data_IF_795546253747
#
_entry.id   IF_795546253747
#
_cell.length_a   1.000
_cell.length_b   1.000
_cell.length_c   1.000
_cell.angle_alpha   90.00
_cell.angle_beta   90.00
_cell.angle_gamma   90.00
#
_symmetry.space_group_name_H-M   'P 1'
#
loop_
_entity.id
_entity.type
_entity.pdbx_description
1 polymer ?
#
# COMPACT_ATOMS: atom_id res chain seq x y z
N UNK A 1 3.10 28.29 8.67
CA UNK A 1 3.48 27.27 10.49
C UNK A 1 4.25 27.43 10.89
N UNK A 2 4.14 27.75 12.20
CA UNK A 2 4.92 27.45 13.79
C UNK A 2 4.80 25.86 13.63
N UNK A 3 6.07 25.43 13.53
CA UNK A 3 6.68 24.50 14.20
C UNK A 3 6.82 24.29 15.11
N UNK A 4 7.00 23.59 16.37
CA UNK A 4 8.06 23.08 17.41
C UNK A 4 9.20 23.11 16.94
N UNK A 5 10.40 24.15 17.73
CA UNK A 5 11.84 23.60 17.82
C UNK A 5 12.27 22.07 17.62
N UNK A 6 12.00 21.22 18.61
CA UNK A 6 12.39 20.31 18.28
C UNK A 6 11.85 19.21 16.95
N UNK A 7 10.72 19.96 16.25
CA UNK A 7 10.68 18.98 14.89
C UNK A 7 11.29 19.64 14.02
N UNK A 8 11.86 21.37 13.68
CA UNK A 8 12.63 21.91 13.01
C UNK A 8 13.86 21.48 13.41
N UNK A 9 14.43 20.85 14.51
CA UNK A 9 15.89 20.01 14.48
C UNK A 9 16.15 19.06 14.21
N UNK A 10 14.91 18.03 14.29
CA UNK A 10 14.24 16.54 13.25
C UNK A 10 14.58 16.92 12.07
N UNK A 11 13.77 17.96 11.17
CA UNK A 11 14.26 17.83 9.96
C UNK A 11 15.31 18.28 9.51
N UNK A 12 16.13 19.41 10.18
CA UNK A 12 18.04 19.86 9.75
C UNK A 12 18.55 18.46 9.63
N UNK A 13 18.22 18.32 11.04
CA UNK A 13 19.20 16.39 11.13
C UNK A 13 18.79 15.22 9.53
N UNK A 14 17.50 14.99 9.33
CA UNK A 14 17.51 14.23 8.11
C UNK A 14 17.71 14.85 6.71
N UNK A 15 18.09 16.65 6.87
CA UNK A 15 18.20 16.76 5.66
C UNK A 15 16.80 17.12 5.18
N UNK A 16 15.95 17.61 5.62
CA UNK A 16 14.55 17.99 4.97
C UNK A 16 14.04 19.25 5.06
N UNK A 17 14.09 19.84 3.94
CA UNK A 17 13.45 21.38 4.02
C UNK A 17 11.69 21.49 4.74
N UNK A 18 11.85 22.45 5.74
CA UNK A 18 10.72 22.98 6.40
C UNK A 18 9.92 23.13 5.91
N UNK A 19 9.71 23.78 4.19
CA UNK A 19 8.95 23.96 3.96
C UNK A 19 8.34 23.18 2.78
N UNK A 20 8.38 21.72 3.09
CA UNK A 20 7.86 20.55 2.75
C UNK A 20 6.62 20.63 3.37
N UNK A 21 6.21 20.51 4.53
CA UNK A 21 5.19 20.75 4.89
C UNK A 21 4.08 22.33 4.93
N UNK A 22 4.50 23.30 4.21
CA UNK A 22 4.19 24.76 4.02
C UNK A 22 3.29 24.09 2.33
N UNK A 23 3.55 23.25 1.71
CA UNK A 23 3.08 22.64 0.30
C UNK A 23 1.30 22.47 0.37
N UNK A 24 0.36 23.11 -0.11
CA UNK A 24 -0.47 22.29 -0.80
C UNK A 24 -0.41 21.08 -1.33
N UNK A 25 -0.50 19.95 -1.05
CA UNK A 25 -0.39 18.55 -1.90
C UNK A 25 -2.08 18.87 -2.31
N UNK A 26 -2.21 17.94 -3.39
CA UNK A 26 -4.37 17.90 -4.08
C UNK A 26 -4.18 16.29 -3.22
N UNK A 27 -5.44 16.48 -2.86
CA UNK A 27 -5.84 15.30 -1.65
C UNK A 27 -6.22 13.88 -2.25
N UNK A 28 -6.71 13.59 -3.46
CA UNK A 28 -6.45 12.39 -3.93
C UNK A 28 -7.00 12.22 -5.41
N UNK A 29 -5.68 11.05 -6.29
CA UNK A 29 -6.83 10.70 -7.74
C UNK A 29 -7.53 9.85 -7.41
N UNK A 30 -8.50 10.45 -8.07
CA UNK A 30 -9.89 9.43 -8.45
C UNK A 30 -9.66 8.69 -9.71
N UNK A 31 -9.39 6.95 -9.29
CA UNK A 31 -9.12 5.66 -9.79
C UNK A 31 -10.78 5.43 -10.57
N UNK A 32 -10.34 5.49 -11.62
CA UNK A 32 -11.74 4.63 -12.60
C UNK A 32 -11.07 3.45 -13.35
N UNK A 33 -11.45 2.03 -12.89
CA UNK A 33 -11.46 0.81 -13.53
C UNK A 33 -12.56 0.13 -15.05
N UNK A 34 -12.88 1.34 -15.21
CA UNK A 34 -13.92 0.87 -16.52
C UNK A 34 -13.29 1.08 -17.56
N UNK A 35 -12.77 2.15 -17.59
CA UNK A 35 -11.94 3.41 -18.72
C UNK A 35 -10.42 3.23 -18.77
N UNK A 36 -9.73 3.09 -19.65
CA UNK A 36 -7.74 3.55 -18.82
C UNK A 36 -8.30 4.86 -19.70
N UNK A 37 -7.39 5.88 -19.01
CA UNK A 37 -7.81 6.93 -19.09
C UNK A 37 -6.91 7.50 -20.53
N UNK A 38 -7.85 8.11 -21.31
CA UNK A 38 -7.47 9.24 -22.07
C UNK A 38 -7.33 10.58 -22.03
N UNK A 39 -5.75 11.26 -21.25
CA UNK A 39 -5.65 11.54 -20.59
C UNK A 39 -5.50 13.75 -20.60
N UNK A 40 -6.24 13.91 -21.50
CA UNK A 40 -6.58 14.80 -22.22
C UNK A 40 -7.36 15.93 -22.04
N UNK A 41 -8.46 15.64 -21.39
CA UNK A 41 -9.38 16.54 -20.98
C UNK A 41 -9.78 16.73 -19.53
N UNK A 42 -9.28 15.99 -18.59
CA UNK A 42 -9.11 16.52 -17.05
C UNK A 42 -7.69 17.36 -16.77
N UNK A 43 -7.16 17.34 -17.42
CA UNK A 43 -5.64 18.61 -16.55
C UNK A 43 -6.19 19.72 -16.61
N UNK A 44 -7.35 20.13 -17.41
CA UNK A 44 -7.68 21.33 -17.93
C UNK A 44 -8.62 22.41 -16.55
N UNK A 45 -8.98 22.10 -15.67
CA UNK A 45 -9.76 22.77 -15.16
C UNK A 45 -9.05 22.57 -13.22
N UNK A 46 -8.57 21.52 -12.81
CA UNK A 46 -8.13 21.46 -11.70
C UNK A 46 -6.60 20.52 -11.62
N UNK A 47 -5.64 20.95 -11.00
CA UNK A 47 -4.72 20.20 -11.16
C UNK A 47 -4.47 19.09 -9.40
N UNK A 48 -5.02 18.20 -9.88
CA UNK A 48 -4.87 16.97 -8.68
C UNK A 48 -6.14 16.98 -7.97
N UNK A 49 -7.29 17.46 -7.93
CA UNK A 49 -8.79 17.27 -7.90
C UNK A 49 -9.20 16.71 -9.14
N UNK A 50 -9.68 16.14 -9.63
CA UNK A 50 -10.69 15.08 -10.57
C UNK A 50 -12.19 15.40 -9.81
N UNK A 51 -12.95 16.23 -10.26
CA UNK A 51 -14.25 15.78 -10.12
C UNK A 51 -15.16 15.31 -11.46
N UNK A 52 -15.98 14.08 -11.52
CA UNK A 52 -16.32 13.79 -12.46
C UNK A 52 -17.87 13.36 -11.93
N UNK A 53 -18.66 14.09 -13.19
CA UNK A 53 -20.01 13.84 -12.81
C UNK A 53 -20.44 12.38 -13.40
N UNK A 54 -21.69 11.82 -13.00
CA UNK A 54 -22.24 10.76 -13.49
C UNK A 54 -22.33 10.35 -14.51
N UNK A 55 -22.25 8.85 -15.16
CA UNK A 55 -22.50 8.36 -14.44
C UNK A 55 -21.23 7.12 -14.39
N UNK A 56 -20.61 6.89 -13.49
CA UNK A 56 -19.54 6.30 -12.86
C UNK A 56 -19.77 4.93 -11.36
N UNK A 57 -19.12 3.58 -11.95
CA UNK A 57 -20.04 2.89 -11.09
C UNK A 57 -19.32 3.14 -9.35
N UNK A 58 -17.84 3.33 -9.59
CA UNK A 58 -17.25 3.05 -8.50
C UNK A 58 -16.15 4.32 -8.61
N UNK A 59 -15.71 5.38 -7.77
CA UNK A 59 -14.48 5.64 -7.61
C UNK A 59 -13.98 5.52 -5.94
N UNK A 60 -12.82 5.74 -6.57
CA UNK A 60 -11.97 5.40 -5.16
C UNK A 60 -10.52 6.29 -4.82
N UNK A 61 -10.56 7.41 -3.64
CA UNK A 61 -9.75 8.47 -3.81
C UNK A 61 -8.54 7.68 -2.75
N UNK A 62 -7.18 7.97 -3.65
CA UNK A 62 -6.19 7.51 -3.16
C UNK A 62 -4.87 8.76 -3.47
N UNK A 63 -3.91 8.89 -2.20
CA UNK A 63 -2.96 9.49 -2.94
C UNK A 63 -2.04 9.05 -3.79
N UNK A 64 -1.41 9.77 -4.46
CA UNK A 64 -0.68 9.70 -6.02
C UNK A 64 0.63 8.16 -5.39
N UNK A 65 1.23 8.65 -4.29
CA UNK A 65 2.58 8.71 -3.98
C UNK A 65 2.11 7.20 -3.12
N UNK A 66 0.86 6.46 -2.85
CA UNK A 66 -0.11 5.47 -2.93
C UNK A 66 0.47 3.99 -4.09
N UNK A 67 -0.86 5.20 -4.84
CA UNK A 67 -0.82 4.56 -6.08
C UNK A 67 0.06 4.34 -7.03
N UNK A 68 1.08 5.25 -6.99
CA UNK A 68 3.04 4.71 -7.32
C UNK A 68 3.43 3.66 -7.05
N UNK A 69 3.11 3.32 -5.95
CA UNK A 69 3.58 1.95 -5.30
C UNK A 69 2.87 0.91 -5.83
N UNK A 70 1.57 1.00 -5.73
CA UNK A 70 0.50 -0.13 -6.57
C UNK A 70 1.41 -0.03 -8.23
N UNK A 71 1.64 0.45 -8.63
CA UNK A 71 1.68 0.67 -10.10
C UNK A 71 3.29 -0.22 -10.20
N UNK A 72 3.84 0.35 -9.46
CA UNK A 72 5.12 -0.72 -9.28
C UNK A 72 5.44 -2.03 -9.33
N UNK A 73 4.33 -2.70 -8.69
CA UNK A 73 4.43 -3.96 -8.57
C UNK A 73 3.88 -4.31 -10.16
N UNK A 74 3.58 -3.55 -11.03
CA UNK A 74 2.96 -4.51 -12.37
C UNK A 74 2.24 -5.25 -12.07
N UNK A 75 1.20 -5.39 -11.90
CA UNK A 75 -0.26 -6.66 -11.71
C UNK A 75 -1.07 -6.58 -12.66
N UNK A 76 -0.66 -7.84 -13.22
CA UNK A 76 -1.92 -8.94 -14.43
C UNK A 76 -2.52 -9.92 -13.66
N UNK A 77 -3.81 -9.13 -14.19
CA UNK A 77 -5.36 -10.40 -14.29
C UNK A 77 -4.94 -11.97 -13.10
N UNK A 78 -3.68 -12.48 -13.56
CA UNK A 78 -3.37 -13.64 -13.63
C UNK A 78 -2.31 -13.89 -12.08
N UNK A 79 -1.80 -12.56 -11.53
CA UNK A 79 -0.76 -12.53 -10.27
C UNK A 79 -1.74 -12.88 -8.94
N UNK A 80 -1.48 -13.60 -8.04
CA UNK A 80 -1.40 -14.07 -6.74
C UNK A 80 -0.79 -12.80 -5.99
N UNK A 81 -1.58 -11.85 -5.33
CA UNK A 81 -0.71 -10.70 -5.19
C UNK A 81 -0.38 -10.76 -2.86
N UNK A 82 0.21 -10.46 -2.36
CA UNK A 82 0.04 -10.38 -0.66
C UNK A 82 0.06 -8.73 -0.77
N UNK A 83 -1.00 -8.29 0.04
CA UNK A 83 0.23 -6.71 0.79
C UNK A 83 -0.35 -6.95 2.79
N UNK A 84 1.08 -6.91 2.56
CA UNK A 84 1.54 -7.73 4.12
C UNK A 84 1.08 -6.13 5.39
N UNK A 85 0.53 -5.18 4.96
CA UNK A 85 0.65 -4.30 5.59
C UNK A 85 -1.24 -3.49 4.78
N UNK A 86 -2.31 -3.98 4.94
CA UNK A 86 -3.07 -3.98 3.97
C UNK A 86 -4.46 -2.61 4.78
N UNK A 87 -4.50 -2.52 6.20
CA UNK A 87 -5.34 -2.06 6.85
C UNK A 87 -5.39 -0.38 6.14
N UNK A 88 -6.45 0.78 6.14
CA UNK A 88 -5.80 2.17 5.96
C UNK A 88 -5.92 2.12 7.50
N UNK A 89 -4.56 3.47 7.32
CA UNK A 89 -4.78 4.26 8.32
C UNK A 89 -5.59 4.99 9.26
N UNK A 90 -5.81 5.06 10.67
CA UNK A 90 -7.03 5.72 11.43
C UNK A 90 -7.42 7.45 11.26
N UNK A 91 -7.18 7.47 9.72
CA UNK A 91 -7.24 8.41 9.01
C UNK A 91 -9.64 8.46 9.37
N UNK A 92 -10.26 8.68 10.49
CA UNK A 92 -10.92 8.40 10.96
C UNK A 92 -12.34 9.61 9.97
N UNK A 93 -13.49 9.07 9.25
CA UNK A 93 -14.37 9.76 8.88
C UNK A 93 -14.36 9.82 7.39
N UNK A 94 -13.29 9.86 6.39
CA UNK A 94 -13.12 9.74 5.16
C UNK A 94 -13.79 8.34 4.33
N UNK A 95 -15.13 8.28 4.28
CA UNK A 95 -16.16 7.63 3.33
C UNK A 95 -15.68 7.43 2.15
N UNK A 96 -14.63 7.02 1.34
CA UNK A 96 -14.83 7.28 -0.27
C UNK A 96 -13.20 6.91 -0.41
N UNK A 97 -12.11 6.58 0.42
CA UNK A 97 -10.56 6.58 0.36
C UNK A 97 -10.13 5.25 0.48
N UNK A 98 -9.88 4.91 -0.76
CA UNK A 98 -9.22 3.64 -1.09
C UNK A 98 -8.01 2.92 -0.55
N UNK A 99 -7.97 1.69 -0.17
CA UNK A 99 -6.67 1.02 0.52
C UNK A 99 -6.53 0.62 -0.89
N UNK A 100 -4.43 0.30 -0.65
CA UNK A 100 -3.69 -0.09 -1.88
C UNK A 100 -4.54 -1.36 -2.08
N UNK A 101 -4.64 -2.25 -0.97
CA UNK A 101 -5.24 -3.30 -1.25
C UNK A 101 -6.29 -3.49 -2.26
N UNK A 102 -7.32 -2.33 -2.23
CA UNK A 102 -8.39 -1.96 -2.64
C UNK A 102 -8.20 -1.51 -4.56
N UNK A 103 -6.83 -1.11 -4.82
CA UNK A 103 -6.27 -0.64 -5.80
C UNK A 103 -6.00 -2.38 -6.50
N UNK A 104 -5.02 -2.78 -5.75
CA UNK A 104 -4.89 -3.99 -6.10
C UNK A 104 -5.72 -4.64 -6.97
N UNK A 105 -6.92 -5.31 -5.88
CA UNK A 105 -7.82 -5.97 -5.96
C UNK A 105 -8.75 -5.51 -7.73
N UNK A 106 -8.58 -4.04 -7.41
CA UNK A 106 -9.07 -3.76 -8.83
C UNK A 106 -8.71 -4.12 -9.86
N UNK A 107 -7.08 -3.62 -10.25
CA UNK A 107 -6.17 -4.26 -10.94
C UNK A 107 -5.76 -5.66 -11.46
N UNK A 108 -6.55 -6.68 -10.68
CA UNK A 108 -6.63 -8.14 -10.87
C UNK A 108 -8.31 -8.12 -11.78
N UNK A 109 -8.92 -7.65 -10.94
CA UNK A 109 -10.33 -7.80 -11.46
C UNK A 109 -11.16 -9.09 -11.85
N UNK A 110 -11.82 -9.25 -12.46
CA UNK A 110 -12.83 -10.75 -12.39
C UNK A 110 -12.45 -11.72 -13.22
N UNK A 111 -11.36 -11.50 -14.27
CA UNK A 111 -11.72 -12.24 -15.50
C UNK A 111 -10.21 -13.33 -15.45
N UNK A 112 -9.75 -12.79 -14.37
CA UNK A 112 -8.46 -13.49 -14.24
C UNK A 112 -8.46 -14.59 -13.32
N UNK A 113 -7.38 -15.27 -13.23
CA UNK A 113 -7.00 -16.70 -12.15
C UNK A 113 -6.32 -15.98 -10.80
N UNK A 114 -5.90 -15.02 -11.20
CA UNK A 114 -5.09 -14.22 -9.70
C UNK A 114 -5.89 -13.55 -8.13
N UNK A 115 -5.69 -13.29 -7.08
CA UNK A 115 -6.00 -12.79 -6.30
C UNK A 115 -5.51 -12.12 -5.28
N UNK A 116 -5.96 -11.08 -3.92
CA UNK A 116 -5.53 -10.88 -3.28
C UNK A 116 -5.89 -11.15 -1.68
N UNK A 117 -4.60 -11.18 -1.12
CA UNK A 117 -4.08 -11.88 0.10
C UNK A 117 -4.08 -10.30 0.86
N UNK A 118 -4.69 -10.28 2.05
CA UNK A 118 -4.56 -8.96 3.01
C UNK A 118 -4.08 -9.25 3.77
N UNK A 119 -3.46 -8.32 4.88
CA UNK A 119 -3.11 -9.06 6.37
C UNK A 119 -2.81 -7.54 7.00
N UNK A 120 -3.41 -6.98 8.19
CA UNK A 120 -3.02 -6.72 9.11
C UNK A 120 -3.30 -7.17 10.70
N UNK A 121 -2.76 -6.22 11.53
CA UNK A 121 -2.57 -6.63 13.01
C UNK A 121 -3.72 -5.80 13.54
N UNK A 122 -4.23 -4.70 12.90
CA UNK A 122 -5.61 -4.14 14.12
C UNK A 122 -6.53 -4.52 12.89
N UNK A 123 -7.54 -5.07 13.91
CA UNK A 123 -8.94 -5.53 13.67
C UNK A 123 -9.51 -4.42 13.44
N UNK A 124 -9.49 -3.25 14.17
CA UNK A 124 -10.53 -2.17 13.99
C UNK A 124 -9.89 -1.37 12.60
N UNK A 125 -8.85 -1.60 12.16
CA UNK A 125 -8.24 -0.54 10.57
C UNK A 125 -9.14 -1.62 9.73
N UNK A 126 -9.11 -3.21 9.75
CA UNK A 126 -9.55 -4.15 8.72
C UNK A 126 -11.03 -3.88 8.75
N UNK A 127 -11.82 -3.56 9.92
CA UNK A 127 -12.91 -3.21 9.29
C UNK A 127 -13.91 -2.06 8.60
N UNK A 128 -12.35 -1.27 8.69
CA UNK A 128 -12.96 -0.28 7.85
C UNK A 128 -12.45 -0.58 5.74
N UNK A 129 -11.15 -1.27 5.66
CA UNK A 129 -10.81 -2.27 4.72
C UNK A 129 -11.64 -3.23 4.22
N UNK A 130 -12.50 -3.94 5.29
CA UNK A 130 -13.66 -5.00 4.66
C UNK A 130 -15.02 -3.70 4.30
N UNK A 131 -15.29 -2.94 4.71
CA UNK A 131 -16.66 -2.01 4.30
C UNK A 131 -16.03 -1.26 3.07
N UNK A 132 -15.01 -0.99 2.37
CA UNK A 132 -14.02 -0.66 1.57
C UNK A 132 -14.18 -1.80 0.20
N UNK A 133 -13.84 -2.90 0.50
CA UNK A 133 -13.71 -4.00 -0.31
C UNK A 133 -15.00 -4.36 -1.08
N UNK A 134 -16.11 -4.74 0.09
CA UNK A 134 -17.74 -4.72 -0.27
C UNK A 134 -18.40 -3.46 -1.21
N UNK A 135 -18.28 -2.33 -0.57
CA UNK A 135 -18.20 -1.16 -1.66
C UNK A 135 -17.89 -1.57 -3.01
N UNK A 136 -16.68 -2.00 -3.32
CA UNK A 136 -16.16 -2.29 -4.43
C UNK A 136 -16.52 -3.53 -4.96
N UNK A 137 -17.35 -4.57 -4.21
CA UNK A 137 -17.33 -5.74 -4.97
C UNK A 137 -16.65 -6.61 -5.27
N UNK A 138 -15.37 -6.46 -4.19
CA UNK A 138 -14.15 -7.50 -4.34
C UNK A 138 -14.56 -8.64 -4.40
N UNK A 139 -14.50 -9.44 -5.10
CA UNK A 139 -14.74 -11.18 -5.38
C UNK A 139 -13.26 -11.81 -5.18
N UNK A 140 -12.36 -11.38 -5.12
CA UNK A 140 -11.07 -12.37 -5.43
C UNK A 140 -10.36 -12.08 -3.60
N UNK A 141 -10.61 -11.73 -2.99
CA UNK A 141 -10.03 -10.93 -1.71
C UNK A 141 -10.29 -12.31 -0.68
N UNK A 142 -9.11 -12.57 0.36
CA UNK A 142 -8.87 -12.79 1.41
C UNK A 142 -8.25 -12.14 2.23
N UNK A 143 -8.43 -11.96 3.77
CA UNK A 143 -7.96 -10.53 4.77
C UNK A 143 -7.72 -11.51 6.01
N UNK A 144 -6.61 -11.14 6.50
CA UNK A 144 -6.26 -11.70 8.18
C UNK A 144 -5.76 -10.87 8.79
N UNK A 145 -6.42 -11.19 10.36
CA UNK A 145 -6.23 -10.15 11.34
C UNK A 145 -4.86 -10.71 11.65
N UNK A 146 -4.32 -11.01 11.83
CA UNK A 146 -2.64 -11.36 12.40
C UNK A 146 -1.28 -10.30 12.19
N UNK A 147 0.38 -10.88 13.10
CA UNK A 147 0.88 -10.15 12.45
C UNK A 147 2.04 -10.65 11.04
N UNK A 148 2.34 -9.33 10.73
CA UNK A 148 2.29 -9.49 9.16
C UNK A 148 4.05 -10.34 9.11
N UNK A 149 4.71 -10.08 10.14
CA UNK A 149 6.30 -10.50 10.33
C UNK A 149 6.50 -11.97 10.50
N UNK A 150 5.37 -12.48 10.67
CA UNK A 150 5.26 -13.93 11.17
C UNK A 150 4.47 -15.02 10.44
N UNK A 151 3.62 -13.91 9.26
CA UNK A 151 2.58 -14.39 8.63
C UNK A 151 2.84 -15.61 7.68
N UNK A 152 2.31 -16.67 7.26
CA UNK A 152 2.87 -18.17 6.99
C UNK A 152 1.85 -18.55 5.84
N UNK A 153 0.57 -17.94 5.78
CA UNK A 153 -0.37 -18.25 4.78
C UNK A 153 -0.12 -18.22 3.03
N UNK A 154 0.35 -19.51 2.46
CA UNK A 154 0.42 -19.22 1.17
C UNK A 154 -0.54 -18.84 0.49
N UNK A 155 -0.25 -18.21 -1.02
CA UNK A 155 -1.40 -17.66 -1.76
C UNK A 155 -2.23 -18.83 -2.48
N UNK A 156 -3.99 -18.92 -2.72
CA UNK A 156 -4.34 -19.79 -2.73
C UNK A 156 -4.27 -19.90 -4.38
N UNK A 157 -4.50 -21.29 -4.72
CA UNK A 157 -4.11 -21.85 -6.56
C UNK A 157 -5.22 -21.07 -7.11
N UNK A 158 -5.35 -21.58 -8.31
CA UNK A 158 -5.85 -20.92 -9.59
C UNK A 158 -7.48 -20.42 -8.89
N UNK A 159 -7.67 -19.29 -9.07
CA UNK A 159 -9.66 -18.96 -8.90
C UNK A 159 -10.11 -18.83 -10.58
N UNK A 160 -10.83 -19.70 -11.04
CA UNK A 160 -11.71 -19.47 -11.86
C UNK A 160 -12.40 -18.19 -12.30
N UNK A 161 -12.55 -18.06 -13.61
CA UNK A 161 -13.36 -16.81 -13.67
C UNK A 161 -14.43 -16.40 -13.45
N UNK A 162 -15.22 -15.67 -12.89
CA UNK A 162 -16.73 -15.06 -12.50
C UNK A 162 -17.43 -14.93 -13.72
N UNK A 163 -16.91 -14.78 -14.76
CA UNK A 163 -17.99 -14.50 -16.52
C UNK A 163 -18.18 -15.74 -16.49
N UNK A 164 -17.53 -16.83 -16.51
CA UNK A 164 -17.42 -18.31 -16.83
C UNK A 164 -19.43 -18.97 -16.38
N UNK A 165 -20.33 -19.53 -17.25
CA UNK A 165 -21.76 -19.07 -16.84
C UNK A 165 -21.81 -20.20 -15.62
N UNK A 166 -22.13 -19.74 -14.12
CA UNK A 166 -22.04 -20.22 -12.74
C UNK A 166 -23.19 -21.40 -13.34
N UNK A 167 -22.97 -22.42 -13.19
CA UNK A 167 -23.60 -23.70 -13.83
C UNK A 167 -24.59 -23.60 -12.44
N UNK A 168 -25.83 -23.34 -12.63
CA UNK A 168 -27.03 -23.34 -11.65
C UNK A 168 -26.79 -24.69 -11.29
N UNK A 169 -26.32 -25.06 -9.93
CA UNK A 169 -26.73 -26.22 -8.91
C UNK A 169 -26.03 -26.22 -7.80
N UNK A 170 -26.78 -26.50 -7.23
CA UNK A 170 -26.55 -26.66 -5.62
C UNK A 170 -26.66 -25.07 -4.52
N UNK A 171 -27.77 -24.95 -3.87
CA UNK A 171 -27.37 -24.61 -2.06
C UNK A 171 -26.44 -25.03 -1.79
N UNK A 172 -25.22 -24.93 -2.08
CA UNK A 172 -23.81 -25.45 -0.65
C UNK A 172 -23.68 -24.31 0.01
N UNK A 173 -24.18 -25.09 1.13
CA UNK A 173 -23.43 -24.40 2.44
C UNK A 173 -22.44 -23.23 2.18
N UNK A 174 -22.68 -22.13 3.07
CA UNK A 174 -21.38 -21.51 2.79
C UNK A 174 -20.32 -21.98 4.25
N UNK A 175 -19.24 -22.39 3.95
CA UNK A 175 -18.31 -22.63 4.76
C UNK A 175 -17.97 -21.69 5.59
N UNK A 176 -17.33 -21.86 7.03
CA UNK A 176 -16.50 -21.05 8.34
C UNK A 176 -15.69 -21.73 8.17
N UNK A 177 -14.39 -21.10 7.79
CA UNK A 177 -13.05 -21.19 7.87
C UNK A 177 -13.09 -21.49 9.52
N UNK A 178 -11.86 -22.84 9.45
CA UNK A 178 -11.34 -22.76 11.13
C UNK A 178 -10.20 -21.95 11.60
N UNK A 179 -9.89 -20.90 10.92
CA UNK A 179 -8.73 -20.34 10.76
C UNK A 179 -8.79 -19.06 11.78
N UNK A 180 -8.65 -18.68 13.08
CA UNK A 180 -9.29 -17.96 13.46
C UNK A 180 -8.54 -16.91 13.09
N UNK A 181 -7.58 -16.54 12.19
CA UNK A 181 -6.84 -15.25 11.73
C UNK A 181 -7.39 -14.81 10.78
N UNK A 182 -8.45 -15.62 9.66
CA UNK A 182 -8.88 -15.06 8.73
C UNK A 182 -10.36 -14.17 9.08
N UNK A 183 -10.08 -12.81 8.82
CA UNK A 183 -11.10 -11.75 9.27
C UNK A 183 -11.72 -11.60 8.17
N UNK A 184 -11.53 -11.88 6.62
CA UNK A 184 -12.71 -11.94 5.98
C UNK A 184 -12.30 -12.43 4.41
N UNK A 185 -13.44 -13.27 4.02
CA UNK A 185 -13.17 -13.65 2.75
C UNK A 185 -14.28 -13.46 1.53
N UNK A 186 -13.56 -12.97 0.92
CA UNK A 186 -14.75 -12.92 -0.72
C UNK A 186 -15.90 -14.43 -1.11
N UNK A 187 -16.91 -14.14 -1.56
CA UNK A 187 -18.07 -15.26 -1.90
C UNK A 187 -17.45 -16.07 -2.56
N UNK A 188 -16.16 -16.01 -3.81
CA UNK A 188 -15.30 -17.61 -4.22
C UNK A 188 -14.81 -18.38 -3.71
N UNK A 189 -14.37 -17.69 -2.45
CA UNK A 189 -13.74 -18.30 -1.53
C UNK A 189 -14.84 -19.50 -0.15
N UNK A 190 -15.46 -18.65 -0.36
CA UNK A 190 -16.78 -19.85 1.14
C UNK A 190 -17.66 -20.57 0.48
N UNK A 191 -17.88 -20.59 -1.69
CA UNK A 191 -18.62 -21.92 -1.98
C UNK A 191 -17.62 -22.74 -2.65
N UNK A 192 -16.26 -22.97 -2.78
CA UNK A 192 -15.42 -23.63 -2.83
C UNK A 192 -15.05 -24.30 -1.51
N UNK A 193 -15.53 -25.21 -1.09
CA UNK A 193 -14.59 -26.08 -0.35
C UNK A 193 -13.15 -26.71 -1.00
N UNK A 194 -12.27 -26.19 -0.42
CA UNK A 194 -10.96 -26.89 -0.67
C UNK A 194 -9.98 -26.39 -1.72
N UNK A 195 -10.17 -24.79 -1.89
CA UNK A 195 -9.14 -24.00 -2.76
C UNK A 195 -7.76 -24.36 -2.26
N UNK A 196 -7.16 -25.33 -2.51
CA UNK A 196 -5.80 -25.35 -2.07
C UNK A 196 -4.58 -24.18 -2.29
N UNK A 197 -3.72 -24.14 -1.36
CA UNK A 197 -3.18 -22.58 -0.96
C UNK A 197 -1.39 -23.40 -0.90
N UNK A 198 -0.76 -23.94 -1.95
CA UNK A 198 0.06 -24.70 -2.14
C UNK A 198 1.45 -23.58 -2.70
N UNK A 199 0.96 -22.17 -3.61
CA UNK A 199 1.66 -21.44 -3.71
C UNK A 199 2.37 -20.46 -3.18
N UNK A 200 3.43 -20.12 -3.77
CA UNK A 200 4.27 -18.68 -3.10
C UNK A 200 3.20 -17.40 -3.72
N UNK A 201 3.49 -15.85 -3.22
CA UNK A 201 2.77 -14.92 -4.24
C UNK A 201 4.04 -14.50 -5.11
N UNK A 202 3.11 -14.07 -6.31
CA UNK A 202 3.55 -13.23 -7.43
C UNK A 202 4.33 -12.29 -7.19
N UNK A 203 3.32 -11.24 -6.45
CA UNK A 203 3.48 -10.10 -6.23
C UNK A 203 3.59 -9.68 -4.41
N UNK A 204 4.53 -9.09 -4.17
CA UNK A 204 4.10 -8.61 -2.65
C UNK A 204 4.14 -7.13 -2.63
N UNK A 205 3.31 -6.15 -1.82
CA UNK A 205 3.32 -5.43 -1.22
C UNK A 205 4.01 -4.95 0.19
N UNK A 206 4.61 -4.16 1.00
CA UNK A 206 4.97 -4.14 1.54
C UNK A 206 4.86 -2.35 2.51
N UNK A 207 3.54 -2.05 2.42
CA UNK A 207 3.55 -0.67 2.92
C UNK A 207 3.95 -0.64 4.46
N UNK A 208 4.44 -0.23 5.10
CA UNK A 208 4.95 -0.76 6.19
C UNK A 208 4.57 0.43 7.39
N UNK A 209 4.56 0.35 8.49
CA UNK A 209 4.19 0.73 9.62
C UNK A 209 5.48 1.77 9.52
N UNK A 210 5.31 3.54 10.09
CA UNK A 210 6.36 3.83 9.90
C UNK A 210 6.04 5.35 10.64
N UNK A 211 6.89 6.26 10.62
CA UNK A 211 7.11 8.16 11.60
C UNK A 211 5.49 7.98 11.08
N UNK A 212 5.04 8.44 9.84
CA UNK A 212 4.58 9.11 9.21
C UNK A 212 4.94 10.39 8.86
N UNK A 213 6.27 10.86 9.30
CA UNK A 213 6.55 12.31 8.87
C UNK A 213 6.42 12.67 7.46
N UNK A 214 6.61 11.97 6.27
CA UNK A 214 6.35 12.18 5.45
C UNK A 214 4.72 12.69 4.54
N UNK A 215 4.18 12.02 5.85
CA UNK A 215 2.64 12.13 5.47
C UNK A 215 2.12 13.22 6.14
N UNK A 216 1.56 14.28 4.93
CA UNK A 216 1.55 15.96 5.21
C UNK A 216 0.13 16.03 6.29
N UNK A 217 -0.65 14.47 5.14
CA UNK A 217 -2.27 14.27 5.85
C UNK A 217 -2.31 14.21 7.40
N UNK A 218 -1.23 13.32 8.13
CA UNK A 218 -1.02 13.01 9.45
C UNK A 218 -0.35 13.90 10.09
N UNK A 219 0.31 15.09 9.77
CA UNK A 219 1.08 16.15 10.11
C UNK A 219 -0.44 17.31 10.55
N UNK A 220 -1.03 17.62 9.60
CA UNK A 220 -2.25 18.39 9.43
C UNK A 220 -2.89 17.99 10.51
N UNK A 221 -3.59 16.78 10.64
CA UNK A 221 -5.11 16.13 10.97
C UNK A 221 -3.98 15.98 12.67
N UNK A 222 -3.12 15.46 12.84
CA UNK A 222 -2.64 14.88 14.32
C UNK A 222 -2.37 16.42 15.05
N UNK A 223 -1.08 17.01 14.25
CA UNK A 223 -0.41 17.92 15.04
C UNK A 223 -1.10 19.09 14.86
N UNK A 224 -1.70 19.47 13.54
CA UNK A 224 -1.69 20.91 13.64
C UNK A 224 -3.40 20.78 14.04
N UNK A 225 -4.65 19.90 13.85
CA UNK A 225 -5.83 19.99 14.07
C UNK A 225 -6.27 19.78 15.02
N UNK A 226 -5.46 18.46 15.65
CA UNK A 226 -5.79 18.02 17.04
C UNK A 226 -4.89 17.99 17.83
N UNK A 227 -3.43 18.85 18.01
CA UNK A 227 -2.82 19.84 18.59
C UNK A 227 -2.07 18.42 19.51
N UNK A 228 -1.32 17.22 18.70
CA UNK A 228 -0.72 16.26 19.47
C UNK A 228 0.85 16.21 18.74
N UNK A 229 1.08 17.40 18.52
CA UNK A 229 2.52 17.34 18.72
C UNK A 229 3.75 16.78 19.74
N UNK A 230 3.00 15.91 20.45
CA UNK A 230 3.83 15.74 21.38
C UNK A 230 3.88 14.15 21.19
N UNK A 231 2.85 13.82 20.94
CA UNK A 231 2.69 12.48 20.31
C UNK A 231 3.41 12.05 19.39
N UNK A 232 3.27 12.87 18.46
CA UNK A 232 4.27 12.99 17.28
C UNK A 232 5.82 12.88 17.25
N UNK A 233 6.05 14.13 18.03
CA UNK A 233 7.64 13.79 18.43
C UNK A 233 7.98 13.19 19.08
N UNK A 234 7.39 12.24 20.27
CA UNK A 234 8.02 10.94 20.43
C UNK A 234 7.71 9.79 19.62
N UNK A 235 7.18 9.93 18.40
CA UNK A 235 7.39 8.98 17.76
C UNK A 235 8.94 8.66 16.74
N UNK A 236 8.95 10.46 16.45
CA UNK A 236 10.14 10.57 15.51
C UNK A 236 11.61 10.59 16.60
N UNK A 237 11.57 10.86 17.43
CA UNK A 237 13.11 11.46 18.77
C UNK A 237 12.97 10.07 19.82
N UNK A 238 12.13 9.15 20.39
CA UNK A 238 11.76 7.87 20.96
C UNK A 238 13.26 6.77 20.55
N UNK A 239 14.78 6.84 20.72
CA UNK A 239 15.45 6.05 19.63
C UNK A 239 14.91 4.44 20.54
N UNK A 240 14.54 4.07 21.18
CA UNK A 240 13.86 3.23 21.67
C UNK A 240 12.63 2.39 20.65
N UNK A 241 11.89 2.99 20.78
CA UNK A 241 10.67 2.88 19.79
C UNK A 241 11.30 3.09 18.34
N UNK A 242 11.79 4.00 17.77
CA UNK A 242 12.48 3.98 16.62
C UNK A 242 13.40 2.39 16.51
N UNK A 243 14.27 2.10 17.42
CA UNK A 243 14.92 0.84 16.86
C UNK A 243 13.68 -0.21 17.24
N UNK A 244 12.96 -0.53 17.13
CA UNK A 244 11.85 -1.63 17.64
C UNK A 244 10.96 -1.25 16.25
N UNK A 245 10.57 0.06 15.85
CA UNK A 245 10.05 0.15 14.16
C UNK A 245 11.19 -0.06 13.30
N UNK A 246 12.24 0.20 13.47
CA UNK A 246 13.17 -0.12 12.04
C UNK A 246 12.99 -1.63 12.44
N UNK A 247 13.79 -2.35 13.57
CA UNK A 247 13.16 -4.27 13.18
C UNK A 247 11.85 -4.57 12.31
N UNK A 248 11.06 -3.96 12.91
CA UNK A 248 9.69 -4.32 12.63
C UNK A 248 9.23 -3.88 10.85
N UNK A 249 10.06 -2.87 10.56
CA UNK A 249 9.74 -2.70 9.21
C UNK A 249 10.65 -3.84 8.46
N UNK A 250 12.11 -4.00 8.72
CA UNK A 250 12.88 -5.05 8.22
C UNK A 250 12.59 -6.70 8.62
N UNK A 251 11.92 -7.02 9.48
CA UNK A 251 11.42 -8.29 9.45
C UNK A 251 10.01 -8.22 8.80
N UNK A 252 9.17 -7.24 8.72
CA UNK A 252 8.11 -7.07 7.35
C UNK A 252 8.34 -7.38 5.90
N UNK A 253 9.49 -7.07 5.49
CA UNK A 253 10.22 -6.85 4.01
C UNK A 253 10.74 -8.17 4.37
N UNK A 254 11.54 -9.16 5.36
CA UNK A 254 12.01 -10.19 4.99
C UNK A 254 11.05 -11.43 4.91
N UNK A 255 9.93 -11.34 5.69
CA UNK A 255 8.91 -12.21 5.48
C UNK A 255 8.26 -11.74 4.00
N UNK A 256 8.13 -11.03 3.98
CA UNK A 256 7.23 -10.96 2.77
C UNK A 256 7.85 -11.15 1.10
N UNK A 257 9.75 -10.93 1.56
CA UNK A 257 10.35 -11.46 0.27
C UNK A 257 10.87 -13.12 0.68
N UNK A 258 10.18 -13.82 1.55
CA UNK A 258 10.01 -14.96 1.77
C UNK A 258 8.74 -15.54 1.09
N UNK A 259 7.86 -14.93 1.53
CA UNK A 259 6.85 -15.29 0.84
C UNK A 259 6.60 -15.19 -1.29
N UNK A 260 7.65 -14.38 -1.23
CA UNK A 260 7.49 -13.93 -2.64
C UNK A 260 8.28 -15.37 -3.42
N UNK A 261 7.91 -15.33 -4.56
CA UNK A 261 8.40 -16.41 -5.58
C UNK A 261 9.11 -16.13 -6.26
N UNK A 262 10.33 -17.18 -6.73
CA UNK A 262 11.69 -16.75 -7.63
C UNK A 262 10.92 -16.14 -8.73
N UNK A 263 11.30 -15.14 -9.24
CA UNK A 263 11.38 -14.43 -10.41
C UNK A 263 10.13 -12.95 -9.81
N UNK A 264 9.46 -13.56 -8.84
CA UNK A 264 8.62 -12.53 -8.07
C UNK A 264 8.92 -11.39 -7.74
N UNK A 265 7.80 -10.13 -7.67
CA UNK A 265 8.04 -8.96 -7.50
C UNK A 265 7.68 -8.12 -6.08
N UNK A 266 8.80 -7.67 -5.34
CA UNK A 266 8.14 -7.34 -3.97
C UNK A 266 8.27 -5.60 -4.35
N UNK A 267 7.30 -4.98 -3.60
CA UNK A 267 7.44 -3.36 -3.37
C UNK A 267 7.25 -3.30 -2.04
N UNK A 268 8.70 -2.24 -1.87
CA UNK A 268 8.12 -2.02 -0.01
C UNK A 268 8.36 -0.05 -0.28
N UNK A 269 7.59 0.16 0.45
CA UNK A 269 7.35 1.76 0.53
C UNK A 269 6.61 1.89 2.11
N UNK A 270 7.01 3.01 2.37
CA UNK A 270 6.73 4.28 3.73
C UNK A 270 6.15 5.56 3.24
N UNK A 271 5.42 5.59 4.17
CA UNK A 271 5.25 7.65 4.01
C UNK A 271 6.16 8.67 5.01
N UNK A 272 7.79 7.75 5.06
CA UNK A 272 8.31 8.28 5.89
C UNK A 272 9.61 9.35 5.02
N UNK A 273 9.70 9.88 5.32
CA UNK A 273 11.24 11.26 4.32
C UNK A 273 12.61 10.87 5.65
N UNK A 274 12.91 10.19 6.37
CA UNK A 274 13.87 9.37 7.03
C UNK A 274 14.25 8.81 6.69
N UNK A 275 15.64 8.54 5.96
CA UNK A 275 16.85 7.54 5.62
C UNK A 275 17.21 6.17 6.31
N UNK A 276 16.73 6.08 7.55
CA UNK A 276 16.70 5.05 8.94
C UNK A 276 15.93 3.70 8.00
N UNK A 277 14.35 4.45 8.00
CA UNK A 277 13.64 3.83 7.82
C UNK A 277 13.28 3.46 6.16
N UNK A 278 14.23 3.99 5.53
CA UNK A 278 14.04 4.11 3.87
C UNK A 278 15.33 3.25 3.63
N UNK A 279 16.24 3.88 2.98
CA UNK A 279 17.09 3.27 2.56
C UNK A 279 17.62 2.48 3.21
N UNK A 280 18.10 2.56 4.46
CA UNK A 280 18.70 1.90 5.16
C UNK A 280 18.18 0.61 5.40
N UNK A 281 16.86 0.40 5.63
CA UNK A 281 16.51 -0.71 5.76
C UNK A 281 16.97 -1.81 4.51
N UNK A 282 16.39 -0.63 3.25
CA UNK A 282 16.59 -1.69 1.86
C UNK A 282 18.35 -2.03 1.78
N UNK A 283 18.81 -1.23 2.34
CA UNK A 283 20.77 -1.52 1.94
C UNK A 283 20.89 -2.79 2.77
N UNK A 284 20.57 -2.73 4.14
CA UNK A 284 20.48 -4.14 5.20
C UNK A 284 19.91 -5.19 4.28
N UNK A 285 18.49 -5.45 3.95
CA UNK A 285 18.49 -6.01 3.23
C UNK A 285 18.90 -6.79 2.24
N UNK A 286 19.58 -6.02 1.16
CA UNK A 286 20.24 -6.45 -0.31
C UNK A 286 21.11 -6.94 0.02
N UNK A 287 21.92 -6.59 1.58
CA UNK A 287 23.57 -7.19 2.26
C UNK A 287 23.29 -8.63 2.69
N UNK A 288 22.07 -8.68 3.30
CA UNK A 288 22.15 -9.76 3.98
C UNK A 288 21.52 -10.79 2.79
N UNK A 289 20.75 -10.38 1.89
CA UNK A 289 19.85 -11.45 0.70
C UNK A 289 20.19 -11.38 -1.10
N UNK A 290 21.31 -11.93 -0.81
CA UNK A 290 21.69 -11.94 -2.10
C UNK A 290 21.04 -12.23 -3.46
N UNK A 291 20.24 -13.19 -3.54
CA UNK A 291 19.27 -13.18 -4.65
C UNK A 291 18.04 -11.85 -4.73
N UNK A 292 18.01 -10.50 -4.23
CA UNK A 292 17.50 -9.60 -3.90
C UNK A 292 18.03 -8.52 -5.17
N UNK A 293 17.47 -8.04 -5.70
CA UNK A 293 17.93 -7.20 -6.94
C UNK A 293 16.98 -5.78 -6.77
N UNK A 294 17.71 -4.62 -6.65
CA UNK A 294 16.91 -3.44 -6.86
C UNK A 294 16.62 -3.13 -8.10
N UNK A 295 14.97 -3.28 -8.86
CA UNK A 295 15.13 -2.92 -9.81
C UNK A 295 14.89 -1.26 -10.11
N UNK A 296 14.75 -0.87 -11.17
CA UNK A 296 14.61 0.49 -11.26
C UNK A 296 13.47 0.93 -11.88
N UNK A 297 12.84 2.06 -11.34
CA UNK A 297 10.97 2.50 -11.53
C UNK A 297 10.85 3.26 -11.85
N UNK A 298 11.83 4.46 -12.45
CA UNK A 298 11.58 5.91 -13.11
C UNK A 298 10.71 5.66 -13.87
N UNK A 299 10.18 4.27 -14.95
CA UNK A 299 9.43 4.34 -16.62
C UNK A 299 8.23 4.21 -15.37
N UNK A 300 7.70 3.77 -13.92
CA UNK A 300 6.65 3.94 -13.91
C UNK A 300 6.03 5.42 -13.14
N UNK A 301 6.93 6.63 -13.34
CA UNK A 301 6.53 7.50 -12.52
C UNK A 301 5.43 8.20 -13.93
N UNK A 302 4.60 9.21 -13.44
CA UNK A 302 4.26 10.14 -14.42
C UNK A 302 5.09 10.91 -14.97
N UNK A 303 5.10 11.69 -16.33
CA UNK A 303 5.79 12.54 -16.67
C UNK A 303 6.23 13.73 -16.31
N UNK A 304 4.95 14.29 -15.41
CA UNK A 304 5.22 15.49 -14.52
C UNK A 304 5.83 15.51 -13.49
N UNK A 305 6.02 14.44 -13.07
CA UNK A 305 6.22 14.08 -11.38
C UNK A 305 7.72 13.52 -11.55
N UNK A 306 9.10 14.49 -10.76
CA UNK A 306 9.94 14.55 -10.33
C UNK A 306 9.93 14.18 -9.31
N UNK A 307 10.73 12.99 -9.18
CA UNK A 307 11.37 12.32 -7.80
C UNK A 307 12.23 13.10 -7.31
N UNK A 308 12.16 13.50 -5.75
CA UNK A 308 12.94 13.91 -4.73
C UNK A 308 14.86 13.28 -4.74
N UNK A 309 15.43 13.84 -3.73
CA UNK A 309 16.49 13.46 -3.87
C UNK A 309 16.51 12.06 -3.08
N UNK A 310 17.50 10.93 -3.41
CA UNK A 310 17.47 9.93 -3.14
C UNK A 310 19.14 9.54 -3.03
N UNK A 311 19.55 8.75 -1.73
CA UNK A 311 20.66 8.32 -1.27
C UNK A 311 21.11 6.58 -1.53
N UNK A 312 20.06 6.02 -2.23
CA UNK A 312 19.69 4.76 -3.01
C UNK A 312 19.42 4.67 -4.22
N UNK A 313 20.20 4.83 -5.32
CA UNK A 313 19.68 4.66 -6.50
C UNK A 313 19.25 3.48 -6.98
N UNK A 314 17.61 3.82 -7.96
CA UNK A 314 17.20 3.17 -8.68
C UNK A 314 15.81 2.78 -7.58
N UNK A 315 15.89 3.69 -6.44
CA UNK A 315 14.37 4.03 -5.34
C UNK A 315 14.37 5.39 -6.03
N UNK A 316 12.67 5.42 -5.35
CA UNK A 316 12.10 7.00 -5.73
C UNK A 316 11.76 6.97 -4.39
N UNK A 317 11.74 8.27 -4.25
CA UNK A 317 11.57 9.49 -2.89
C UNK A 317 10.41 10.95 -3.52
N UNK A 318 9.40 10.93 -2.62
CA UNK A 318 8.30 11.87 -3.48
C UNK A 318 8.71 12.78 -1.98
N UNK A 319 9.05 14.03 -2.34
CA UNK A 319 9.27 15.40 -1.13
C UNK A 319 7.98 16.03 -2.00
N UNK A 320 7.06 16.87 -1.49
CA UNK A 320 6.02 17.75 -1.27
C UNK A 320 6.49 19.07 -2.13
N UNK A 321 7.85 19.15 -1.96
CA UNK A 321 8.77 20.34 -2.62
C UNK A 321 8.68 19.99 -4.28
N UNK A 322 9.57 19.02 -4.51
CA UNK A 322 9.72 18.27 -5.56
C UNK A 322 8.76 17.67 -6.14
N UNK A 323 8.06 17.06 -6.05
CA UNK A 323 7.14 16.36 -6.51
C UNK A 323 5.34 16.88 -7.05
N UNK A 324 5.14 17.82 -5.84
CA UNK A 324 4.25 18.30 -5.90
C UNK A 324 2.71 16.96 -5.11
N UNK A 325 3.11 16.38 -3.98
CA UNK A 325 2.65 15.19 -3.67
C UNK A 325 3.12 14.87 -2.64
N UNK A 326 2.62 13.93 -1.54
CA UNK A 326 2.90 13.81 -0.10
C UNK A 326 4.27 13.16 -0.24
N UNK A 327 4.99 13.05 1.12
CA UNK A 327 6.55 12.59 1.35
C UNK A 327 6.17 10.72 1.22
N UNK A 328 6.89 10.16 0.81
CA UNK A 328 6.81 8.70 0.53
C UNK A 328 8.15 8.32 -0.07
N UNK A 329 8.08 6.56 -0.12
CA UNK A 329 9.30 6.19 -0.18
C UNK A 329 9.14 4.93 -0.99
N UNK A 330 9.87 4.54 -2.17
CA UNK A 330 9.37 3.32 -3.06
C UNK A 330 10.62 2.39 -3.28
N UNK A 331 10.86 1.32 -3.30
CA UNK A 331 11.81 0.69 -3.42
C UNK A 331 11.36 -0.97 -3.79
N UNK A 332 11.29 -1.33 -5.23
CA UNK A 332 10.86 -2.26 -6.14
C UNK A 332 12.16 -3.56 -5.83
N UNK A 333 11.59 -4.70 -5.40
CA UNK A 333 13.01 -5.42 -5.13
C UNK A 333 12.46 -7.08 -5.94
N UNK A 334 13.61 -7.52 -6.60
CA UNK A 334 13.30 -8.87 -7.64
C UNK A 334 13.81 -9.90 -6.75
N UNK A 335 13.16 -11.08 -6.65
CA UNK A 335 13.79 -12.24 -6.26
C UNK A 335 14.01 -12.64 -7.52
N UNK A 336 16.06 -13.06 -7.88
CA UNK A 336 15.85 -14.26 -8.32
C UNK A 336 16.06 -15.52 -8.15
N UNK A 337 16.30 -16.66 -8.93
CA UNK A 337 15.82 -17.91 -8.92
C UNK A 337 16.88 -18.42 -8.01
#
# INVERSE_FOLDING_TARGET
MNFPDAFIDFLNKEGVDPKVYSVETPRYFIWNTLYPLETDTIEKEFPGVLKLEPPYDYIIGIDLSSLVAVETLDINPNDKVLDLCCAPGNNGFFVGVGTKLSVIASKLGDSGIGSVTGVDISLSRLNNCRSIMKRMKVNKARVYCTDGTTFDKLAPDELPNIFEPFQKKRKTKLQKSDDPTLFHESYIFKRRANISCNSLYDKVLVDAECTHDGSLRHILKSCVEFNQWDNFLKRIQDQAALEGLYDLQYRLLENGYKLLKPDGVLVYSTCSLTQSQNENIIRKFLRATPNAVLEDINTFLPSKVQPGKVTLPKCIRFDPLCSGISGFFIARLRKLK
#
